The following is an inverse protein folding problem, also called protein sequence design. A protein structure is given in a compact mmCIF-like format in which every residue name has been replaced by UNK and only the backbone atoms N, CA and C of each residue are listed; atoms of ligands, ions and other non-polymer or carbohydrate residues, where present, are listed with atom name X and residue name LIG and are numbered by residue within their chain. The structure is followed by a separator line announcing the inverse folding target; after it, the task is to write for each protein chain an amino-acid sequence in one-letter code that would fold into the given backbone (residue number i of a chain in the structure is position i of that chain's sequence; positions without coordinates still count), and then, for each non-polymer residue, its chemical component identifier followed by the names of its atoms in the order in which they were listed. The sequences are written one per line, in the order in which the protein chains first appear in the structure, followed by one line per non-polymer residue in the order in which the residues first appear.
data_IF_462653185945
#
_entry.id   IF_462653185945
#
_cell.length_a   1.000
_cell.length_b   1.000
_cell.length_c   1.000
_cell.angle_alpha   90.00
_cell.angle_beta   90.00
_cell.angle_gamma   90.00
#
_symmetry.space_group_name_H-M   'P 1'
#
loop_
_entity.id
_entity.type
_entity.pdbx_description
1 polymer ?
#
# COMPACT_ATOMS: atom_id res chain seq x y z
N UNK A 1 -28.50 -79.87 68.13
CA UNK A 1 -27.28 -80.15 67.34
C UNK A 1 -27.67 -80.63 66.38
N UNK A 2 -27.76 -80.01 65.04
CA UNK A 2 -27.86 -80.85 63.83
C UNK A 2 -26.66 -81.26 63.23
N UNK A 3 -26.74 -82.34 62.77
CA UNK A 3 -25.31 -83.00 62.27
C UNK A 3 -25.25 -82.73 60.58
N UNK A 4 -25.93 -82.34 60.49
CA UNK A 4 -25.80 -81.34 58.66
C UNK A 4 -24.76 -80.23 59.01
N UNK A 5 -24.62 -79.29 60.16
CA UNK A 5 -23.74 -78.60 60.16
C UNK A 5 -22.47 -78.66 60.19
N UNK A 6 -21.74 -79.99 60.48
CA UNK A 6 -20.31 -80.24 61.02
C UNK A 6 -20.19 -80.37 59.28
N UNK A 7 -20.53 -80.97 58.44
CA UNK A 7 -20.01 -81.05 57.40
C UNK A 7 -19.54 -79.62 56.21
N UNK A 8 -20.73 -78.98 56.65
CA UNK A 8 -20.67 -77.69 56.13
C UNK A 8 -19.69 -76.29 56.62
N UNK A 9 -19.57 -77.19 58.14
CA UNK A 9 -18.19 -76.12 58.75
C UNK A 9 -17.12 -76.66 58.34
N UNK A 10 -16.62 -77.92 57.79
CA UNK A 10 -15.55 -78.62 57.32
C UNK A 10 -15.43 -77.77 55.79
N UNK A 11 -16.56 -78.00 54.82
CA UNK A 11 -16.44 -77.25 53.85
C UNK A 11 -15.61 -76.22 53.89
N UNK A 12 -16.27 -75.23 54.56
CA UNK A 12 -15.99 -73.61 54.62
C UNK A 12 -14.81 -73.69 55.08
N UNK A 13 -14.13 -74.33 56.24
CA UNK A 13 -13.00 -74.52 56.61
C UNK A 13 -11.54 -75.04 55.43
N UNK A 14 -12.31 -76.07 54.55
CA UNK A 14 -11.14 -76.30 53.52
C UNK A 14 -11.21 -74.88 52.26
N UNK A 15 -12.65 -74.63 52.24
CA UNK A 15 -12.44 -73.70 51.15
C UNK A 15 -11.72 -72.98 51.64
N UNK A 16 -11.77 -71.87 52.81
CA UNK A 16 -10.90 -70.80 53.82
C UNK A 16 -9.21 -71.54 53.18
N UNK A 17 -8.75 -72.57 53.59
CA UNK A 17 -7.09 -73.31 53.12
C UNK A 17 -7.12 -73.20 51.79
N UNK A 18 -8.00 -73.74 51.14
CA UNK A 18 -7.65 -73.82 49.66
C UNK A 18 -7.94 -72.01 48.66
N UNK A 19 -8.60 -71.20 49.46
CA UNK A 19 -8.25 -70.09 49.40
C UNK A 19 -7.04 -68.77 49.80
N UNK A 20 -6.58 -69.71 50.74
CA UNK A 20 -5.73 -68.81 51.55
C UNK A 20 -4.14 -68.51 50.22
N UNK A 21 -3.73 -69.37 49.60
CA UNK A 21 -2.89 -69.48 48.52
C UNK A 21 -3.08 -67.98 47.52
N UNK A 22 -4.50 -68.27 47.24
CA UNK A 22 -4.77 -67.28 46.10
C UNK A 22 -4.91 -65.59 46.44
N UNK A 23 -5.27 -65.33 48.17
CA UNK A 23 -5.27 -64.21 48.80
C UNK A 23 -3.96 -63.70 49.57
N UNK A 24 -3.04 -65.02 49.02
CA UNK A 24 -1.26 -64.36 49.54
C UNK A 24 -0.87 -64.09 47.47
N UNK A 25 -1.59 -64.60 46.46
CA UNK A 25 -0.92 -63.73 45.05
C UNK A 25 -1.99 -62.84 45.18
N UNK A 26 -2.83 -62.28 45.50
CA UNK A 26 -3.53 -61.12 45.64
C UNK A 26 -2.74 -60.08 46.48
N UNK A 27 -2.50 -60.08 47.79
CA UNK A 27 -1.55 -59.44 48.39
C UNK A 27 0.06 -59.04 47.82
N UNK A 28 0.66 -59.96 47.45
CA UNK A 28 1.94 -60.40 47.15
C UNK A 28 2.09 -59.29 45.65
N UNK A 29 1.24 -59.92 44.74
CA UNK A 29 1.32 -59.67 43.19
C UNK A 29 0.41 -58.80 42.87
N UNK A 30 -0.89 -59.17 42.82
CA UNK A 30 -1.78 -57.85 42.33
C UNK A 30 -2.08 -57.06 42.68
N UNK A 31 -1.79 -56.94 44.41
CA UNK A 31 -1.43 -55.37 45.19
C UNK A 31 -0.46 -54.47 44.64
N UNK A 32 0.91 -55.02 43.81
CA UNK A 32 1.39 -54.22 43.49
C UNK A 32 1.28 -53.56 42.01
N UNK A 33 0.15 -54.05 41.26
CA UNK A 33 -0.19 -53.02 39.93
C UNK A 33 -1.19 -52.48 40.28
N UNK A 34 -1.07 -51.22 39.24
CA UNK A 34 -1.90 -50.21 39.83
C UNK A 34 -3.37 -50.72 39.46
N UNK A 35 -4.34 -50.06 40.65
CA UNK A 35 -5.66 -50.65 41.01
C UNK A 35 -6.32 -50.74 39.31
N UNK A 36 -5.92 -49.73 38.45
CA UNK A 36 -6.96 -49.38 37.10
C UNK A 36 -6.22 -50.42 36.16
N UNK A 37 -5.07 -51.66 36.43
CA UNK A 37 -4.49 -52.49 35.89
C UNK A 37 -5.65 -53.24 34.90
N UNK A 38 -5.98 -53.36 33.60
CA UNK A 38 -6.75 -54.24 33.07
C UNK A 38 -6.59 -56.02 33.61
N UNK A 39 -5.21 -56.49 34.12
CA UNK A 39 -5.24 -57.36 34.79
C UNK A 39 -5.40 -57.36 35.59
N UNK A 40 -5.07 -56.60 36.47
CA UNK A 40 -5.57 -56.91 38.06
C UNK A 40 -7.29 -56.77 38.26
N UNK A 41 -7.85 -55.99 37.40
CA UNK A 41 -9.10 -55.96 37.34
C UNK A 41 -10.35 -57.45 36.84
N UNK A 42 -9.54 -58.05 36.05
CA UNK A 42 -9.72 -59.01 35.60
C UNK A 42 -9.35 -60.04 36.71
N UNK A 43 -8.60 -59.83 37.37
CA UNK A 43 -8.23 -60.67 38.59
C UNK A 43 -9.40 -61.00 39.08
N UNK A 44 -9.21 -59.68 40.19
CA UNK A 44 -10.21 -59.16 41.25
C UNK A 44 -11.66 -59.57 40.80
N UNK A 45 -12.60 -59.09 39.38
CA UNK A 45 -13.40 -59.99 39.19
C UNK A 45 -13.44 -61.65 39.26
N UNK A 46 -13.11 -62.25 38.67
CA UNK A 46 -12.83 -63.54 38.49
C UNK A 46 -12.88 -63.93 39.68
N UNK A 47 -11.85 -63.33 40.71
CA UNK A 47 -12.06 -64.14 42.12
C UNK A 47 -13.61 -63.15 43.15
N UNK A 48 -13.83 -62.22 42.71
CA UNK A 48 -14.98 -61.82 43.11
C UNK A 48 -16.86 -62.44 42.97
N UNK A 49 -16.31 -63.70 41.57
CA UNK A 49 -17.37 -63.98 40.83
C UNK A 49 -16.86 -65.55 41.79
N UNK A 50 -16.20 -65.86 41.68
CA UNK A 50 -15.94 -67.48 42.57
C UNK A 50 -16.38 -66.98 43.88
N UNK A 51 -16.29 -66.06 44.98
CA UNK A 51 -16.63 -65.80 46.47
C UNK A 51 -18.22 -65.89 46.66
N UNK A 52 -18.65 -64.95 45.10
CA UNK A 52 -19.92 -64.73 45.37
C UNK A 52 -21.13 -66.32 45.25
N UNK A 53 -20.19 -67.19 44.06
CA UNK A 53 -20.82 -68.46 43.95
C UNK A 53 -20.38 -69.52 45.15
N UNK A 54 -19.51 -69.29 45.52
CA UNK A 54 -19.33 -70.72 46.48
C UNK A 54 -20.12 -70.03 47.55
N UNK A 55 -19.80 -68.85 48.17
CA UNK A 55 -20.57 -68.37 49.25
C UNK A 55 -21.93 -68.26 49.09
N UNK A 56 -22.67 -68.49 48.49
CA UNK A 56 -24.13 -68.80 47.69
C UNK A 56 -24.58 -70.50 47.77
N UNK A 57 -23.42 -71.32 47.55
CA UNK A 57 -23.18 -72.56 47.72
C UNK A 57 -23.03 -73.07 49.70
N UNK A 58 -22.27 -72.36 49.79
CA UNK A 58 -21.94 -72.21 51.32
C UNK A 58 -22.96 -71.89 52.29
N UNK A 59 -23.97 -71.08 51.41
CA UNK A 59 -24.88 -70.31 52.40
C UNK A 59 -24.17 -69.11 53.72
N UNK A 60 -22.88 -68.68 53.08
CA UNK A 60 -22.01 -67.99 53.90
C UNK A 60 -22.56 -66.21 53.58
N UNK A 61 -22.84 -65.52 53.95
CA UNK A 61 -23.69 -63.69 53.06
C UNK A 61 -22.41 -63.21 53.45
N UNK A 62 -21.56 -63.14 54.52
CA UNK A 62 -20.28 -61.77 53.98
C UNK A 62 -19.54 -62.39 52.81
N UNK A 63 -19.00 -63.82 52.39
CA UNK A 63 -18.49 -64.34 51.58
C UNK A 63 -19.35 -63.34 50.06
N UNK A 64 -20.46 -63.72 50.04
CA UNK A 64 -21.07 -63.06 48.94
C UNK A 64 -20.87 -61.87 48.85
N UNK A 65 -21.44 -60.72 49.84
CA UNK A 65 -21.41 -60.01 49.91
C UNK A 65 -19.71 -59.19 49.74
N UNK A 66 -18.58 -59.42 49.87
CA UNK A 66 -17.63 -59.28 49.39
C UNK A 66 -17.41 -59.68 48.31
N UNK A 67 -17.52 -60.79 47.59
CA UNK A 67 -17.14 -60.88 45.97
C UNK A 67 -18.25 -59.94 44.96
N UNK A 68 -19.95 -59.63 45.64
CA UNK A 68 -20.08 -58.69 45.05
C UNK A 68 -19.90 -57.86 44.84
N UNK A 69 -19.39 -57.12 45.80
CA UNK A 69 -18.47 -55.42 46.13
C UNK A 69 -17.12 -55.55 45.34
N UNK A 70 -16.53 -56.52 45.45
CA UNK A 70 -15.10 -56.48 44.61
C UNK A 70 -15.44 -56.61 42.87
N UNK A 71 -16.64 -57.28 42.28
CA UNK A 71 -16.92 -57.58 41.27
C UNK A 71 -17.51 -56.02 40.27
N UNK A 72 -18.67 -54.89 41.48
CA UNK A 72 -18.80 -53.83 41.37
C UNK A 72 -17.44 -52.74 41.09
N UNK A 73 -16.81 -52.80 42.30
CA UNK A 73 -15.72 -52.03 42.30
C UNK A 73 -14.88 -52.61 40.95
N UNK A 74 -14.49 -53.27 40.42
CA UNK A 74 -13.85 -53.64 39.26
C UNK A 74 -14.23 -53.18 38.46
N UNK A 75 -15.48 -53.34 38.05
CA UNK A 75 -16.45 -52.80 36.63
C UNK A 75 -16.28 -51.23 36.45
N UNK A 76 -16.90 -50.56 37.78
CA UNK A 76 -16.79 -49.43 38.06
C UNK A 76 -15.08 -48.25 37.86
N UNK A 77 -13.95 -48.75 38.10
CA UNK A 77 -12.44 -49.11 37.53
C UNK A 77 -12.42 -49.16 36.49
N UNK A 78 -12.88 -50.02 35.85
CA UNK A 78 -12.83 -50.20 34.04
C UNK A 78 -13.75 -49.04 32.94
N UNK A 79 -14.49 -49.19 33.73
CA UNK A 79 -15.61 -48.05 33.30
C UNK A 79 -14.37 -46.34 33.22
N UNK A 80 -14.16 -46.06 34.58
CA UNK A 80 -13.55 -44.86 34.66
C UNK A 80 -11.96 -44.81 33.58
N UNK A 81 -11.43 -46.08 33.80
CA UNK A 81 -10.02 -45.57 32.84
C UNK A 81 -10.43 -45.48 31.36
N UNK A 82 -11.52 -46.08 30.87
CA UNK A 82 -11.96 -46.11 29.76
C UNK A 82 -12.64 -45.10 29.00
N UNK A 83 -13.07 -44.46 30.29
CA UNK A 83 -13.42 -42.79 29.85
C UNK A 83 -12.55 -42.23 29.76
N UNK A 84 -11.45 -42.13 30.77
CA UNK A 84 -9.93 -41.21 30.80
C UNK A 84 -9.53 -41.50 29.45
N UNK A 85 -9.40 -42.37 29.41
CA UNK A 85 -8.45 -42.88 27.82
C UNK A 85 -9.50 -41.93 26.42
N UNK A 86 -10.45 -42.21 26.69
CA UNK A 86 -11.22 -41.34 25.54
C UNK A 86 -11.47 -39.56 26.09
N UNK A 87 -11.05 -39.47 27.12
CA UNK A 87 -11.32 -38.03 27.80
C UNK A 87 -9.95 -37.38 26.91
N UNK A 88 -8.85 -37.96 27.29
CA UNK A 88 -7.50 -37.69 27.18
C UNK A 88 -7.24 -37.92 25.61
N UNK A 89 -7.77 -38.84 24.32
CA UNK A 89 -8.06 -38.49 23.39
C UNK A 89 -8.72 -37.62 22.81
N UNK A 90 -9.76 -37.41 23.15
CA UNK A 90 -10.91 -36.32 22.97
C UNK A 90 -10.03 -34.98 22.80
N UNK A 91 -9.34 -34.77 24.03
CA UNK A 91 -8.81 -33.27 24.61
C UNK A 91 -7.74 -33.01 23.14
N UNK A 92 -6.74 -34.07 23.55
CA UNK A 92 -5.45 -34.30 22.06
C UNK A 92 -5.62 -33.77 20.81
N UNK A 93 -6.82 -34.74 20.42
CA UNK A 93 -7.58 -33.90 18.95
C UNK A 93 -8.05 -32.58 18.70
N UNK A 94 -8.96 -32.52 19.95
CA UNK A 94 -9.08 -30.71 20.28
C UNK A 94 -8.15 -30.00 20.24
N UNK A 95 -6.92 -29.91 20.92
CA UNK A 95 -5.80 -29.31 20.98
C UNK A 95 -4.76 -29.17 19.68
N UNK A 96 -5.24 -30.71 19.05
CA UNK A 96 -4.23 -30.83 17.70
C UNK A 96 -5.00 -30.20 16.77
N UNK A 97 -6.57 -29.85 16.32
CA UNK A 97 -7.60 -29.00 15.63
C UNK A 97 -7.58 -27.35 16.34
N UNK A 98 -7.55 -27.09 17.52
CA UNK A 98 -7.19 -25.67 17.66
C UNK A 98 -6.34 -24.88 17.04
N UNK A 99 -4.73 -25.66 17.41
CA UNK A 99 -3.06 -25.50 16.74
C UNK A 99 -3.52 -25.38 15.49
N UNK A 100 -4.06 -26.10 14.54
CA UNK A 100 -3.85 -25.86 13.28
C UNK A 100 -4.96 -24.88 12.92
N UNK A 101 -5.92 -24.65 13.32
CA UNK A 101 -6.79 -23.44 12.80
C UNK A 101 -6.18 -22.44 13.30
N UNK A 102 -5.34 -22.15 14.55
CA UNK A 102 -4.36 -20.74 15.14
C UNK A 102 -3.41 -20.74 13.69
N UNK A 103 -2.74 -21.72 13.63
CA UNK A 103 -2.02 -22.06 12.48
C UNK A 103 -2.09 -20.97 11.46
N UNK A 104 -3.46 -21.44 10.77
CA UNK A 104 -4.35 -21.22 9.59
C UNK A 104 -4.53 -19.69 9.80
N UNK A 105 -5.13 -19.18 10.85
CA UNK A 105 -5.49 -18.24 11.05
C UNK A 105 -4.40 -17.24 10.72
N UNK A 106 -3.23 -17.62 11.81
CA UNK A 106 -1.88 -16.44 11.45
C UNK A 106 -0.94 -16.40 9.79
N UNK A 107 -1.56 -17.79 9.59
CA UNK A 107 -0.81 -17.23 8.30
C UNK A 107 -2.08 -17.04 7.27
N UNK A 108 -3.54 -16.62 7.46
CA UNK A 108 -4.23 -16.07 6.22
C UNK A 108 -3.59 -14.61 6.79
N UNK A 109 -3.65 -14.07 8.20
CA UNK A 109 -3.16 -12.76 8.46
C UNK A 109 -2.08 -12.43 7.97
N UNK A 110 -0.86 -12.73 7.83
CA UNK A 110 0.34 -12.48 6.91
C UNK A 110 0.09 -12.29 5.97
N UNK A 111 -0.35 -13.17 5.15
CA UNK A 111 -0.86 -13.37 3.40
C UNK A 111 -1.52 -11.95 3.43
N UNK A 112 -2.85 -11.53 4.26
CA UNK A 112 -3.81 -10.50 4.19
C UNK A 112 -3.03 -9.23 4.45
N UNK A 113 -1.52 -9.09 5.53
CA UNK A 113 -0.69 -7.96 5.69
C UNK A 113 0.27 -7.52 4.46
N UNK A 114 0.40 -8.88 4.16
CA UNK A 114 1.64 -8.92 2.32
C UNK A 114 0.81 -8.31 1.85
N UNK A 115 -0.17 -8.53 1.21
CA UNK A 115 -1.12 -8.21 0.25
C UNK A 115 -1.49 -6.75 0.04
N UNK A 116 -2.47 -6.11 1.37
CA UNK A 116 -2.06 -5.02 1.82
C UNK A 116 -1.04 -4.01 1.50
N UNK A 117 0.16 -4.89 2.25
CA UNK A 117 1.48 -4.04 2.31
C UNK A 117 1.53 -4.15 0.54
N UNK A 118 1.79 -4.63 -0.41
CA UNK A 118 1.85 -4.74 -1.92
C UNK A 118 0.81 -3.55 -2.52
N UNK A 119 -0.61 -3.72 -2.21
CA UNK A 119 -1.24 -3.24 -2.85
C UNK A 119 -1.27 -1.22 -2.70
N UNK A 120 -0.73 -1.31 -1.25
CA UNK A 120 0.06 0.51 -0.51
C UNK A 120 1.07 0.49 -1.39
N UNK A 121 2.11 -0.28 -1.57
CA UNK A 121 3.14 -0.05 -2.58
C UNK A 121 3.13 0.36 -4.01
N UNK A 122 1.87 -0.39 -4.57
CA UNK A 122 1.51 -0.03 -6.05
C UNK A 122 0.89 1.04 -6.25
N UNK A 123 -0.14 1.51 -4.97
CA UNK A 123 -0.43 2.64 -5.47
C UNK A 123 0.20 4.12 -4.80
N UNK A 124 0.80 3.59 -3.90
CA UNK A 124 2.09 4.73 -3.95
C UNK A 124 3.11 5.29 -4.96
N UNK A 125 3.16 4.21 -5.90
CA UNK A 125 3.94 4.26 -7.01
C UNK A 125 3.16 4.70 -7.63
N UNK A 126 2.37 4.01 -8.09
CA UNK A 126 1.30 4.96 -9.44
C UNK A 126 1.08 6.26 -8.95
N UNK A 127 0.48 6.49 -7.83
CA UNK A 127 0.55 8.17 -7.43
C UNK A 127 1.65 9.17 -7.53
N UNK A 128 2.84 8.56 -7.17
CA UNK A 128 4.01 9.37 -7.69
C UNK A 128 4.40 9.10 -8.85
N UNK A 129 3.79 8.26 -9.72
CA UNK A 129 3.84 8.18 -11.47
C UNK A 129 3.71 9.25 -12.12
N UNK A 130 2.01 9.40 -11.61
CA UNK A 130 0.70 10.56 -11.78
C UNK A 130 1.53 11.93 -11.55
N UNK A 131 2.21 12.34 -10.23
CA UNK A 131 2.69 13.34 -9.88
C UNK A 131 3.83 13.52 -10.61
N UNK A 132 4.42 13.08 -11.09
CA UNK A 132 5.98 13.23 -11.98
C UNK A 132 5.70 14.02 -13.36
N UNK A 133 4.50 12.83 -14.36
CA UNK A 133 3.69 13.05 -15.16
C UNK A 133 3.02 14.94 -15.11
N UNK A 134 2.65 14.79 -13.85
CA UNK A 134 1.51 15.97 -14.30
C UNK A 134 2.87 17.39 -13.96
N UNK A 135 3.68 17.21 -13.27
CA UNK A 135 4.61 17.99 -13.19
C UNK A 135 5.45 18.30 -14.23
N UNK A 136 6.13 17.12 -15.32
CA UNK A 136 6.69 17.38 -16.55
C UNK A 136 5.38 17.59 -17.57
N UNK A 137 3.88 17.39 -17.30
CA UNK A 137 3.36 18.37 -18.65
C UNK A 137 3.09 19.65 -18.43
N UNK A 138 2.80 19.91 -16.94
CA UNK A 138 3.18 21.31 -16.62
C UNK A 138 4.29 22.20 -16.61
N UNK A 139 5.60 21.48 -17.00
CA UNK A 139 6.95 22.26 -17.42
C UNK A 139 6.86 22.62 -18.63
N UNK A 140 6.09 21.31 -19.77
CA UNK A 140 6.29 21.25 -20.93
C UNK A 140 5.27 22.13 -21.53
N UNK A 141 3.47 22.83 -20.75
CA UNK A 141 3.26 23.49 -20.96
C UNK A 141 3.91 24.92 -20.87
N UNK A 142 4.23 25.13 -19.57
CA UNK A 142 4.93 26.30 -19.86
C UNK A 142 6.20 26.77 -20.28
N UNK A 143 7.03 25.92 -21.15
CA UNK A 143 8.02 26.10 -21.70
C UNK A 143 7.53 26.32 -23.34
N UNK A 144 6.23 25.52 -23.47
CA UNK A 144 5.77 26.19 -25.35
C UNK A 144 4.63 27.53 -24.68
N UNK A 145 4.64 27.79 -23.90
CA UNK A 145 4.08 29.41 -23.28
C UNK A 145 5.10 30.51 -23.32
N UNK A 146 6.57 30.15 -23.15
CA UNK A 146 7.25 31.33 -23.43
C UNK A 146 7.58 30.82 -24.43
N UNK A 147 8.18 29.84 -25.01
CA UNK A 147 8.38 29.89 -26.24
C UNK A 147 7.57 31.04 -26.97
N UNK A 148 6.33 30.71 -26.98
CA UNK A 148 5.41 31.30 -27.82
C UNK A 148 5.12 32.80 -27.75
N UNK A 149 5.52 33.26 -26.17
CA UNK A 149 5.54 34.86 -25.77
C UNK A 149 6.69 35.28 -26.53
N UNK A 150 7.65 34.22 -26.52
CA UNK A 150 9.26 34.76 -27.37
C UNK A 150 8.78 35.32 -28.74
N UNK A 151 8.49 34.46 -29.09
CA UNK A 151 8.64 34.75 -30.94
C UNK A 151 7.22 35.61 -31.23
N UNK A 152 6.74 35.95 -30.32
CA UNK A 152 5.31 37.40 -30.22
C UNK A 152 6.05 38.64 -29.94
N UNK A 153 6.99 38.47 -29.03
CA UNK A 153 8.10 39.78 -28.58
C UNK A 153 8.97 39.65 -29.96
N UNK A 154 9.09 39.05 -30.26
CA UNK A 154 10.16 39.47 -31.23
C UNK A 154 9.87 39.58 -32.57
N UNK A 155 8.24 39.17 -33.11
CA UNK A 155 7.75 39.68 -33.98
C UNK A 155 6.91 41.02 -33.63
N UNK A 156 7.03 41.70 -32.60
CA UNK A 156 6.73 42.68 -32.02
C UNK A 156 7.98 44.02 -32.05
N UNK A 157 8.90 43.47 -32.30
CA UNK A 157 10.52 43.86 -32.15
C UNK A 157 10.91 44.17 -33.77
N UNK A 158 9.93 42.98 -34.66
CA UNK A 158 10.68 43.65 -36.01
C UNK A 158 9.57 44.39 -36.50
N UNK A 159 8.43 44.30 -35.86
CA UNK A 159 7.37 45.36 -36.41
C UNK A 159 7.38 46.68 -36.13
N UNK A 160 8.18 46.98 -35.12
CA UNK A 160 8.70 48.45 -34.39
C UNK A 160 9.63 49.08 -35.11
N UNK A 161 10.77 47.88 -35.30
CA UNK A 161 11.53 47.95 -36.50
C UNK A 161 11.34 48.41 -37.92
N UNK A 162 10.88 47.71 -38.45
CA UNK A 162 10.13 48.13 -39.52
C UNK A 162 9.48 49.36 -39.70
N UNK A 163 8.63 49.65 -38.77
CA UNK A 163 7.96 50.63 -38.77
C UNK A 163 8.89 52.11 -38.36
N UNK A 164 9.67 52.26 -37.91
CA UNK A 164 10.77 53.14 -37.66
C UNK A 164 11.68 53.60 -38.66
N UNK A 165 11.94 52.39 -39.63
CA UNK A 165 12.98 52.23 -40.60
C UNK A 165 11.86 53.29 -41.80
N UNK A 166 10.46 52.73 -42.23
CA UNK A 166 9.70 53.56 -42.95
C UNK A 166 9.59 54.93 -42.50
N UNK A 167 9.66 55.20 -41.24
CA UNK A 167 8.88 56.95 -40.71
C UNK A 167 10.60 57.72 -40.92
N UNK A 168 11.79 56.60 -41.04
CA UNK A 168 13.03 57.62 -41.22
C UNK A 168 13.35 58.03 -42.24
N UNK A 169 12.67 56.66 -43.63
CA UNK A 169 12.42 57.23 -44.60
C UNK A 169 11.86 57.68 -45.55
N UNK A 170 10.40 58.07 -45.09
CA UNK A 170 9.52 59.11 -45.12
C UNK A 170 9.94 60.54 -44.61
N UNK A 171 10.90 60.55 -43.66
CA UNK A 171 11.27 62.04 -42.96
C UNK A 171 12.62 62.35 -44.18
N UNK A 172 13.52 61.23 -44.68
CA UNK A 172 14.47 61.57 -45.52
C UNK A 172 13.90 61.80 -46.64
N UNK A 173 13.00 61.53 -47.07
CA UNK A 173 12.60 61.60 -48.38
C UNK A 173 11.94 62.86 -48.53
N UNK A 174 10.71 63.76 -47.09
CA UNK A 174 10.50 65.10 -46.92
C UNK A 174 11.50 66.00 -47.08
N UNK A 175 12.85 65.75 -46.45
CA UNK A 175 14.12 66.79 -46.12
C UNK A 175 14.24 66.98 -47.21
N UNK A 176 14.68 65.79 -48.16
CA UNK A 176 15.60 66.02 -49.62
C UNK A 176 14.28 66.95 -50.48
N UNK A 177 13.13 66.70 -50.41
CA UNK A 177 12.03 67.53 -51.17
C UNK A 177 12.19 69.39 -51.10
N UNK A 178 12.01 69.03 -49.14
CA UNK A 178 12.10 70.48 -49.00
C UNK A 178 13.58 71.35 -49.36
N UNK A 179 14.79 70.61 -49.24
CA UNK A 179 16.13 71.03 -49.74
C UNK A 179 15.77 71.30 -51.02
N UNK A 180 15.30 70.74 -51.80
CA UNK A 180 15.27 70.59 -53.61
C UNK A 180 14.21 71.89 -53.57
N UNK A 181 13.27 72.47 -53.23
CA UNK A 181 12.30 73.13 -53.18
C UNK A 181 12.82 74.59 -52.65
N UNK A 182 13.94 74.39 -51.31
CA UNK A 182 15.10 75.61 -51.24
C UNK A 182 15.87 75.78 -52.33
N UNK A 183 16.65 75.05 -53.25
CA UNK A 183 17.08 74.95 -53.61
C UNK A 183 17.20 75.92 -55.16
N UNK A 184 15.64 75.70 -55.32
CA UNK A 184 14.84 76.16 -56.48
C UNK A 184 14.62 77.63 -55.95
N UNK A 185 14.23 77.50 -55.42
CA UNK A 185 14.05 79.20 -54.92
C UNK A 185 15.03 80.16 -54.59
N UNK A 186 16.49 79.29 -54.36
CA UNK A 186 17.18 80.04 -54.29
C UNK A 186 17.69 80.22 -55.87
N UNK A 187 17.94 80.04 -56.88
CA UNK A 187 18.27 79.54 -57.97
C UNK A 187 17.61 81.03 -58.75
N UNK A 188 15.83 80.82 -58.37
CA UNK A 188 15.32 81.54 -59.22
C UNK A 188 15.19 82.97 -58.38
N UNK A 189 15.68 83.28 -57.17
CA UNK A 189 16.24 84.44 -56.64
C UNK A 189 17.31 84.98 -57.01
N UNK A 190 18.41 83.89 -57.39
CA UNK A 190 19.65 84.34 -57.91
C UNK A 190 19.20 85.00 -59.62
N UNK A 191 18.54 84.21 -60.30
CA UNK A 191 18.21 84.96 -61.58
C UNK A 191 17.34 86.23 -61.40
N UNK A 192 16.55 86.18 -60.58
CA UNK A 192 15.83 87.50 -60.43
C UNK A 192 16.63 88.48 -60.02
N UNK A 193 17.96 88.65 -59.33
CA UNK A 193 19.33 89.37 -58.91
C UNK A 193 19.77 89.39 -60.15
N UNK A 194 20.39 88.76 -60.85
CA UNK A 194 20.99 88.76 -62.66
C UNK A 194 19.97 89.90 -62.88
N UNK A 195 19.02 89.70 -63.59
CA UNK A 195 18.14 90.36 -64.83
C UNK A 195 18.05 91.64 -63.80
N UNK A 196 17.86 92.29 -62.56
CA UNK A 196 17.67 93.34 -62.09
C UNK A 196 19.23 93.90 -61.92
N UNK A 197 20.30 93.49 -61.90
CA UNK A 197 21.83 93.71 -62.22
C UNK A 197 21.70 94.43 -63.80
N UNK A 198 21.19 93.22 -64.80
CA UNK A 198 20.86 93.81 -66.46
C UNK A 198 20.65 95.11 -66.47
N UNK A 199 19.11 95.36 -65.80
CA UNK A 199 18.42 96.01 -65.85
C UNK A 199 18.90 97.64 -65.30
N UNK A 200 19.54 97.59 -64.04
CA UNK A 200 20.42 98.51 -63.36
C UNK A 200 21.58 98.84 -64.82
N UNK A 201 22.32 98.22 -65.32
CA UNK A 201 23.43 98.45 -66.17
C UNK A 201 23.00 99.28 -67.68
N UNK A 202 21.65 98.44 -67.89
CA UNK A 202 21.19 99.09 -69.14
C UNK A 202 20.39 100.70 -69.18
N UNK A 203 20.11 101.26 -67.50
CA UNK A 203 19.27 102.43 -67.12
C UNK A 203 20.55 102.88 -67.25
N UNK A 204 22.18 102.83 -66.51
CA UNK A 204 23.24 103.31 -66.51
C UNK A 204 23.72 103.74 -67.79
N UNK A 205 23.45 103.22 -68.70
CA UNK A 205 24.00 103.19 -70.22
C UNK A 205 23.58 104.21 -71.06
N UNK A 206 21.93 103.84 -70.48
CA UNK A 206 20.77 105.08 -71.58
C UNK A 206 21.32 106.43 -70.30
N UNK A 207 21.84 106.68 -69.20
CA UNK A 207 21.99 108.10 -68.25
C UNK A 207 23.04 107.98 -69.07
N UNK A 208 24.08 107.51 -69.33
CA UNK A 208 25.14 107.98 -69.70
C UNK A 208 25.56 108.33 -71.72
N UNK A 209 24.51 107.76 -72.04
CA UNK A 209 24.30 108.18 -73.59
C UNK A 209 23.11 109.45 -73.31
N UNK A 210 21.85 109.65 -72.48
CA UNK A 210 21.77 111.08 -72.25
C UNK A 210 22.31 112.09 -71.92
N UNK A 211 23.52 111.89 -70.77
CA UNK A 211 24.50 112.61 -70.58
C UNK A 211 25.37 113.25 -71.51
N UNK A 212 25.63 112.45 -72.80
CA UNK A 212 26.67 112.62 -73.67
C UNK A 212 25.46 113.21 -74.82
N UNK A 213 24.25 112.89 -74.96
CA UNK A 213 23.19 114.00 -75.66
C UNK A 213 23.20 115.41 -75.11
N UNK A 214 23.35 115.45 -73.97
CA UNK A 214 22.88 116.73 -73.35
C UNK A 214 24.75 118.01 -73.39
N UNK A 215 25.56 117.13 -73.28
CA UNK A 215 26.75 117.41 -73.71
C UNK A 215 26.89 118.36 -74.81
N UNK A 216 26.29 117.16 -75.93
CA UNK A 216 26.49 117.78 -77.53
C UNK A 216 25.36 119.18 -77.19
N UNK A 217 24.30 119.18 -77.40
CA UNK A 217 23.46 120.16 -77.02
C UNK A 217 23.75 121.54 -76.03
N UNK A 218 25.00 121.36 -75.47
CA UNK A 218 25.33 122.61 -74.87
C UNK A 218 26.94 122.88 -75.68
N UNK A 219 27.29 122.48 -76.85
CA UNK A 219 28.23 122.72 -77.52
C UNK A 219 27.62 123.20 -78.86
N UNK A 220 26.87 123.13 -79.58
CA UNK A 220 26.01 123.85 -80.48
C UNK A 220 25.38 125.31 -79.92
#
# INVERSE_FOLDING_TARGET
MKITELPVAVLRFQYQLARFPLQLIEQRVVSRLNEETPARLFYERSLGILDATVGGALNDPDLVQRGAASVERSDALSRAARLDTAAEAKKAKADAEFEAKRDQAAQQRKAAQETKAEEVREARETAQERTRNAAETARKRTDSVKDRADDVAEKRVKTAEAAKRQQKDEISAAERKATEQAAAKREDAQDKRAAAAQQKAEADRIEELAEVAKDKRKAD
#
